data_IF_854938245333
#
_entry.id   IF_854938245333
#
_cell.length_a   1.000
_cell.length_b   1.000
_cell.length_c   1.000
_cell.angle_alpha   90.00
_cell.angle_beta   90.00
_cell.angle_gamma   90.00
#
_symmetry.space_group_name_H-M   'P 1'
#
loop_
_entity.id
_entity.type
_entity.pdbx_description
1 polymer ?
2 polymer ?
3 non-polymer ?
4 non-polymer ?
5 water ?
#
# COMPACT_ATOMS: atom_id res chain seq x y z
N UNK A 1 1.04 4.08 -9.96
CA UNK A 1 1.76 3.00 -9.20
C UNK A 1 1.46 3.27 -7.71
N UNK A 2 1.82 2.38 -6.83
CA UNK A 2 1.52 2.62 -5.43
C UNK A 2 2.13 3.84 -4.78
N UNK A 3 3.33 4.20 -5.16
CA UNK A 3 3.88 5.38 -4.46
C UNK A 3 3.14 6.61 -4.90
N UNK A 4 2.77 6.63 -6.16
CA UNK A 4 2.03 7.78 -6.68
C UNK A 4 0.65 7.84 -6.08
N UNK A 5 0.04 6.70 -5.93
CA UNK A 5 -1.33 6.71 -5.39
C UNK A 5 -1.40 6.71 -3.88
N UNK A 6 -0.35 6.33 -3.19
CA UNK A 6 -0.55 6.29 -1.73
C UNK A 6 0.37 7.12 -0.92
N UNK A 7 1.42 7.61 -1.53
CA UNK A 7 2.42 8.45 -0.86
C UNK A 7 2.23 9.90 -1.29
N UNK A 8 2.35 10.02 -2.60
CA UNK A 8 2.19 11.34 -3.25
C UNK A 8 0.74 11.80 -3.12
N UNK A 9 -0.24 10.90 -3.03
CA UNK A 9 -1.64 11.36 -2.86
C UNK A 9 -2.20 10.50 -1.76
N UNK A 10 -3.40 10.69 -1.32
CA UNK A 10 -3.92 9.85 -0.22
C UNK A 10 -4.35 8.52 -0.75
N UNK A 11 -3.99 7.53 0.03
CA UNK A 11 -4.27 6.12 -0.27
C UNK A 11 -5.67 5.72 0.04
N UNK A 12 -6.05 4.50 -0.29
CA UNK A 12 -7.38 4.08 0.08
C UNK A 12 -7.22 2.58 0.32
N UNK A 13 -8.27 2.00 0.90
CA UNK A 13 -8.25 0.54 1.13
C UNK A 13 -8.26 -0.14 -0.20
N UNK A 14 -8.98 0.39 -1.16
CA UNK A 14 -9.08 -0.20 -2.48
C UNK A 14 -7.73 -0.31 -3.11
N UNK A 15 -6.93 0.71 -3.05
CA UNK A 15 -5.63 0.72 -3.63
C UNK A 15 -4.75 -0.25 -2.91
N UNK A 16 -4.65 -0.16 -1.61
CA UNK A 16 -3.75 -1.12 -0.93
C UNK A 16 -4.04 -2.56 -1.27
N UNK A 17 -5.32 -2.87 -1.22
CA UNK A 17 -5.81 -4.21 -1.47
C UNK A 17 -5.53 -4.64 -2.89
N UNK A 18 -5.23 -3.81 -3.85
CA UNK A 18 -4.89 -4.25 -5.18
C UNK A 18 -3.46 -4.83 -5.11
N UNK A 19 -2.67 -4.59 -4.09
CA UNK A 19 -1.30 -5.12 -4.00
C UNK A 19 -1.09 -6.32 -3.14
N UNK A 20 -2.15 -6.88 -2.64
CA UNK A 20 -2.16 -8.07 -1.81
C UNK A 20 -2.09 -9.26 -2.71
N UNK A 21 -1.57 -10.42 -2.36
CA UNK A 21 -1.58 -11.52 -3.35
C UNK A 21 -2.84 -12.40 -3.22
N UNK B 1 -7.00 4.03 9.02
CA UNK B 1 -5.59 4.42 9.16
C UNK B 1 -4.98 4.40 7.75
N UNK B 2 -5.78 3.87 6.79
CA UNK B 2 -5.20 3.77 5.45
C UNK B 2 -5.46 5.03 4.66
N UNK B 3 -6.41 5.85 5.04
CA UNK B 3 -6.68 7.04 4.19
C UNK B 3 -5.84 8.23 4.52
N UNK B 4 -4.56 8.09 4.26
CA UNK B 4 -3.59 9.16 4.54
C UNK B 4 -2.48 8.98 3.55
N UNK B 5 -1.46 9.80 3.62
CA UNK B 5 -0.30 9.68 2.70
C UNK B 5 0.55 8.63 3.40
N UNK B 6 0.84 7.54 2.77
CA UNK B 6 1.60 6.47 3.40
C UNK B 6 2.91 6.35 2.67
N UNK B 7 4.07 6.72 3.23
CA UNK B 7 5.28 6.59 2.43
C UNK B 7 6.33 5.71 3.10
N UNK B 8 7.06 5.13 2.20
CA UNK B 8 8.20 4.29 2.52
C UNK B 8 7.84 3.14 3.40
N UNK B 9 8.44 3.07 4.56
CA UNK B 9 8.22 1.94 5.46
C UNK B 9 6.81 1.98 6.00
N UNK B 10 6.26 3.14 6.04
CA UNK B 10 4.87 3.37 6.48
C UNK B 10 3.93 2.70 5.50
N UNK B 11 4.12 2.77 4.22
CA UNK B 11 3.31 2.15 3.20
C UNK B 11 3.54 0.67 3.28
N UNK B 12 4.73 0.15 3.37
CA UNK B 12 4.88 -1.32 3.42
C UNK B 12 4.25 -1.88 4.65
N UNK B 13 4.26 -1.14 5.73
CA UNK B 13 3.66 -1.60 7.00
C UNK B 13 2.15 -1.66 6.85
N UNK B 14 1.51 -0.73 6.14
CA UNK B 14 0.06 -0.79 5.90
C UNK B 14 -0.26 -2.04 5.06
N UNK B 15 0.52 -2.31 4.01
CA UNK B 15 0.32 -3.49 3.17
C UNK B 15 0.47 -4.72 3.99
N UNK B 16 1.45 -4.78 4.86
CA UNK B 16 1.69 -5.92 5.73
C UNK B 16 0.48 -6.12 6.58
N UNK B 17 -0.12 -5.14 7.20
CA UNK B 17 -1.29 -5.29 8.08
C UNK B 17 -2.61 -5.50 7.41
N UNK B 18 -2.88 -4.90 6.30
CA UNK B 18 -4.14 -5.09 5.59
C UNK B 18 -4.16 -6.43 4.89
N UNK B 19 -3.09 -6.80 4.23
CA UNK B 19 -3.00 -8.02 3.44
C UNK B 19 -2.92 -9.30 4.25
N UNK B 20 -2.37 -9.33 5.43
CA UNK B 20 -2.25 -10.50 6.29
C UNK B 20 -1.44 -11.56 5.60
N UNK B 21 -1.87 -12.77 5.79
CA UNK B 21 -1.38 -14.07 5.33
C UNK B 21 -1.26 -14.16 3.83
N UNK B 22 -2.06 -13.35 3.18
CA UNK B 22 -2.17 -13.20 1.74
C UNK B 22 -0.83 -12.73 1.21
N UNK B 23 -0.15 -11.84 1.89
CA UNK B 23 1.15 -11.33 1.39
C UNK B 23 0.82 -10.21 0.41
N UNK B 24 1.78 -9.58 -0.18
CA UNK B 24 1.58 -8.47 -1.14
C UNK B 24 2.87 -8.32 -1.94
N UNK B 25 2.77 -7.38 -2.84
CA UNK B 25 3.91 -7.05 -3.70
C UNK B 25 4.14 -5.55 -3.57
N UNK B 26 5.38 -5.13 -3.41
CA UNK B 26 5.60 -3.70 -3.22
C UNK B 26 6.52 -3.37 -4.34
N UNK B 27 5.96 -2.59 -5.25
CA UNK B 27 6.79 -2.18 -6.42
C UNK B 27 6.80 -0.67 -6.46
N UNK B 28 7.85 -0.09 -5.91
CA UNK B 28 7.95 1.38 -5.85
C UNK B 28 8.20 1.87 -7.27
N UNK B 29 9.11 1.16 -7.90
CA UNK B 29 9.55 1.41 -9.28
C UNK B 29 8.42 1.21 -10.28
N UNK B 30 7.71 2.28 -10.64
CA UNK B 30 6.62 2.13 -11.62
C UNK B 30 5.88 3.42 -11.92
X LIG C 1 -4.17 8.73 -4.00
X LIG D 1 9.01 -2.26 6.44
X LIG D 1 7.94 -1.89 7.76
X LIG D 1 7.73 -3.14 8.62
X LIG D 1 6.37 -4.10 7.81
#
# INVERSE_FOLDING_TARGET
GIVEQCCASVCSLYQLENYCN
FVNQHLCGSHLVEALYLVCGERGFFYTPKA
NA NA
DCE CL1 C1 C2 CL2
#
